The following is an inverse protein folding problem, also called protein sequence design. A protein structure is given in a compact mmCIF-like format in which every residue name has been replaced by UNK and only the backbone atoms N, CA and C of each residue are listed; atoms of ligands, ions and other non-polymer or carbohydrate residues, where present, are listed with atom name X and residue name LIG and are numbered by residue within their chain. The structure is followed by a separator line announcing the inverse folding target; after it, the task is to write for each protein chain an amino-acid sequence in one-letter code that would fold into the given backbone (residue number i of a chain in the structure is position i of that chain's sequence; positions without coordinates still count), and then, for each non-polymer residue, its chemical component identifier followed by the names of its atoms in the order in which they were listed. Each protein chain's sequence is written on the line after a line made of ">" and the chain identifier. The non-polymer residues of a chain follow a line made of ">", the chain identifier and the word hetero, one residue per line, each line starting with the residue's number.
data_IF_203362510658
#
_entry.id   IF_203362510658
#
_cell.length_a   1.000
_cell.length_b   1.000
_cell.length_c   1.000
_cell.angle_alpha   90.00
_cell.angle_beta   90.00
_cell.angle_gamma   90.00
#
_symmetry.space_group_name_H-M   'P 1'
#
loop_
_entity.id
_entity.type
_entity.pdbx_description
1 polymer ?
#
# COMPACT_ATOMS: atom_id res chain seq x y z
N UNK A 1 45.23 23.65 77.08
CA UNK A 1 46.47 22.68 76.52
C UNK A 1 46.58 21.59 75.65
N UNK A 2 45.50 21.43 74.84
CA UNK A 2 45.13 20.05 73.72
C UNK A 2 44.54 19.00 74.17
N UNK A 3 43.63 18.29 73.37
CA UNK A 3 43.83 18.05 72.02
C UNK A 3 42.23 17.63 70.89
N UNK A 4 42.49 18.60 69.78
CA UNK A 4 42.44 18.07 68.73
C UNK A 4 41.66 16.62 68.28
N UNK A 5 40.94 16.11 69.07
CA UNK A 5 40.42 15.18 68.75
C UNK A 5 38.51 14.88 68.49
N UNK A 6 38.47 16.05 68.62
CA UNK A 6 36.88 16.53 68.62
C UNK A 6 36.77 17.19 66.45
N UNK A 7 37.80 17.68 66.00
CA UNK A 7 37.94 17.70 65.20
C UNK A 7 38.36 16.90 64.39
N UNK A 8 38.88 15.80 64.37
CA UNK A 8 39.25 15.07 63.34
C UNK A 8 38.20 13.78 63.15
N UNK A 9 36.77 13.80 64.05
CA UNK A 9 35.93 12.88 63.81
C UNK A 9 34.99 13.55 62.81
N UNK A 10 34.85 14.92 63.03
CA UNK A 10 34.00 15.57 62.26
C UNK A 10 34.45 15.63 60.18
N UNK A 11 35.71 15.68 60.34
CA UNK A 11 36.36 15.33 58.68
C UNK A 11 36.02 13.88 58.53
N UNK A 12 36.22 12.27 59.15
CA UNK A 12 35.38 11.05 58.46
C UNK A 12 33.81 11.35 57.97
N UNK A 13 32.93 11.91 58.94
CA UNK A 13 31.69 11.90 58.63
C UNK A 13 31.44 12.45 57.09
N UNK A 14 32.59 13.15 56.19
CA UNK A 14 31.95 14.08 55.42
C UNK A 14 32.64 13.53 53.65
N UNK A 15 33.51 11.95 54.16
CA UNK A 15 34.29 11.72 52.88
C UNK A 15 33.77 10.35 52.63
N UNK A 16 32.71 10.09 52.49
CA UNK A 16 32.22 8.85 51.86
C UNK A 16 30.60 9.07 51.37
N UNK A 17 30.70 10.30 50.46
CA UNK A 17 29.38 10.06 49.64
C UNK A 17 30.11 9.75 47.95
N UNK A 18 30.02 8.16 48.02
CA UNK A 18 30.68 7.43 47.01
C UNK A 18 29.25 8.43 45.79
N UNK A 19 29.60 8.82 44.54
CA UNK A 19 28.75 8.81 43.53
C UNK A 19 28.25 7.64 42.79
N UNK A 20 27.26 7.45 43.34
CA UNK A 20 26.54 5.88 42.68
C UNK A 20 26.54 6.16 41.24
N UNK A 21 27.24 5.72 40.70
CA UNK A 21 27.26 6.64 38.91
C UNK A 21 25.77 6.44 38.31
N UNK A 22 25.37 7.07 38.24
CA UNK A 22 24.51 7.03 37.32
C UNK A 22 24.09 6.80 36.09
N UNK A 23 24.77 5.29 35.91
CA UNK A 23 24.43 4.63 34.46
C UNK A 23 22.79 4.29 34.28
N UNK A 24 22.44 5.28 33.98
CA UNK A 24 21.16 5.60 33.41
C UNK A 24 21.34 5.42 31.96
N UNK A 25 21.51 4.10 31.37
CA UNK A 25 21.48 3.37 30.72
C UNK A 25 19.98 3.69 29.84
N UNK A 26 19.93 4.60 28.48
CA UNK A 26 18.66 4.98 28.01
C UNK A 26 18.75 3.66 27.50
N UNK A 27 17.92 2.31 27.60
CA UNK A 27 17.64 1.26 26.81
C UNK A 27 16.38 1.86 26.08
N UNK A 28 17.00 2.60 24.96
CA UNK A 28 16.05 2.71 23.66
C UNK A 28 16.23 1.89 22.99
N UNK A 29 15.22 1.24 23.61
CA UNK A 29 14.47 0.06 23.40
C UNK A 29 13.96 0.57 22.01
N UNK A 30 15.13 0.67 20.70
CA UNK A 30 14.34 0.49 19.43
C UNK A 30 13.47 -0.75 19.05
N UNK A 31 12.05 -0.07 19.27
CA UNK A 31 10.61 -1.04 18.63
C UNK A 31 11.25 -1.13 17.16
N UNK A 32 11.95 -1.80 16.37
CA UNK A 32 11.67 -1.94 15.32
C UNK A 32 10.02 -2.48 15.31
N UNK A 33 9.33 -1.55 14.91
CA UNK A 33 7.76 -2.15 14.64
C UNK A 33 8.22 -2.69 13.13
N UNK A 34 8.89 -3.94 12.96
CA UNK A 34 8.29 -5.03 12.14
C UNK A 34 6.52 -4.90 11.41
N UNK A 35 6.38 -4.13 10.63
CA UNK A 35 5.29 -4.56 9.55
C UNK A 35 5.07 -5.53 9.43
N UNK A 36 4.28 -6.40 10.91
CA UNK A 36 4.09 -7.66 10.67
C UNK A 36 2.44 -7.63 9.31
N UNK A 37 2.56 -8.19 8.20
CA UNK A 37 1.91 -8.24 7.60
C UNK A 37 1.99 -6.73 6.41
N UNK A 38 3.22 -6.47 5.75
CA UNK A 38 3.77 -6.05 4.93
C UNK A 38 4.83 -7.20 4.23
N UNK A 39 3.80 -7.42 2.96
CA UNK A 39 4.45 -8.39 1.78
C UNK A 39 4.74 -7.82 0.42
N UNK A 40 4.52 -6.65 0.51
CA UNK A 40 4.57 -6.00 -0.55
C UNK A 40 5.45 -6.39 -1.54
N UNK A 41 7.22 -5.90 -1.12
CA UNK A 41 8.19 -6.83 -1.69
C UNK A 41 8.66 -7.81 -2.39
N UNK A 42 7.74 -9.15 -1.38
CA UNK A 42 7.82 -9.82 -2.15
C UNK A 42 6.69 -10.33 -2.76
N UNK A 43 5.61 -10.11 -3.13
CA UNK A 43 4.87 -9.87 -3.85
C UNK A 43 5.53 -9.60 -5.04
N UNK A 44 5.78 -8.37 -5.08
CA UNK A 44 6.38 -7.55 -6.16
C UNK A 44 7.19 -8.41 -6.68
N UNK A 45 8.13 -9.14 -6.29
CA UNK A 45 9.00 -10.26 -6.90
C UNK A 45 8.27 -11.04 -7.62
N UNK A 46 7.65 -11.96 -7.15
CA UNK A 46 6.61 -12.84 -7.44
C UNK A 46 5.99 -12.35 -8.80
N UNK A 47 5.27 -11.33 -8.77
CA UNK A 47 4.20 -10.83 -9.64
C UNK A 47 5.19 -10.50 -10.92
N UNK A 48 6.37 -9.75 -10.81
CA UNK A 48 7.31 -9.60 -11.57
C UNK A 48 7.83 -10.79 -12.39
N UNK A 49 8.29 -11.60 -11.77
CA UNK A 49 8.53 -13.18 -12.66
C UNK A 49 7.69 -14.00 -13.01
N UNK A 50 6.57 -13.65 -12.39
CA UNK A 50 5.33 -14.50 -13.48
C UNK A 50 5.14 -14.11 -14.54
N UNK A 51 5.45 -12.15 -14.43
CA UNK A 51 4.83 -11.15 -15.72
C UNK A 51 5.88 -11.31 -16.82
N UNK A 52 7.49 -11.59 -16.52
CA UNK A 52 7.99 -11.89 -17.32
C UNK A 52 7.86 -13.56 -18.29
N UNK A 53 7.56 -14.22 -17.54
CA UNK A 53 7.17 -15.24 -17.89
C UNK A 53 5.81 -15.54 -18.70
N UNK A 54 4.48 -14.69 -18.34
CA UNK A 54 3.19 -14.71 -19.10
C UNK A 54 3.24 -15.57 -19.94
N UNK A 55 3.44 -15.16 -21.13
CA UNK A 55 3.67 -15.45 -22.82
C UNK A 55 4.23 -16.82 -22.64
N UNK A 56 5.34 -17.61 -22.16
CA UNK A 56 5.63 -18.97 -22.40
C UNK A 56 4.82 -19.56 -21.32
N UNK A 57 4.05 -19.60 -20.00
CA UNK A 57 3.14 -20.22 -19.31
C UNK A 57 1.87 -20.65 -19.33
N UNK A 58 1.18 -18.60 -19.84
CA UNK A 58 0.20 -18.54 -20.35
C UNK A 58 -0.66 -18.40 -18.98
N UNK A 59 -2.01 -17.64 -19.11
CA UNK A 59 -2.70 -17.70 -18.00
C UNK A 59 -3.01 -18.34 -17.13
N UNK A 60 -3.41 -19.49 -17.47
CA UNK A 60 -4.12 -20.31 -16.37
C UNK A 60 -2.66 -20.70 -15.37
N UNK A 61 -1.74 -20.85 -15.75
CA UNK A 61 -0.49 -21.32 -14.95
C UNK A 61 -0.04 -20.07 -14.29
N UNK A 62 0.25 -18.95 -14.98
CA UNK A 62 0.46 -17.81 -14.38
C UNK A 62 -0.41 -17.22 -13.07
N UNK A 63 -1.45 -17.71 -12.93
CA UNK A 63 -2.95 -17.19 -12.43
C UNK A 63 -2.55 -18.03 -11.30
N UNK A 64 -2.35 -19.63 -11.34
CA UNK A 64 -2.24 -20.39 -10.55
C UNK A 64 -1.25 -20.28 -9.44
N UNK A 65 0.13 -20.37 -10.55
CA UNK A 65 1.30 -19.51 -9.68
C UNK A 65 1.26 -18.86 -8.90
N UNK A 66 0.68 -17.62 -9.31
CA UNK A 66 0.50 -16.17 -8.34
C UNK A 66 -0.36 -16.97 -7.02
N UNK A 67 -1.53 -17.25 -7.36
CA UNK A 67 -2.54 -17.39 -6.38
C UNK A 67 -1.66 -18.92 -5.05
N UNK A 68 -0.87 -19.83 -5.70
CA UNK A 68 -0.41 -20.45 -5.31
C UNK A 68 0.66 -19.87 -4.18
N UNK A 69 1.05 -19.07 -4.42
CA UNK A 69 2.47 -18.12 -3.64
C UNK A 69 1.95 -17.32 -2.26
N UNK A 70 0.51 -16.66 -3.23
CA UNK A 70 -0.05 -15.54 -2.22
C UNK A 70 -0.53 -16.33 -1.05
N UNK A 71 -1.09 -17.31 -0.97
CA UNK A 71 -1.52 -18.55 0.05
C UNK A 71 -0.51 -18.97 0.99
N UNK A 72 0.76 -18.57 0.64
CA UNK A 72 1.96 -19.27 1.67
C UNK A 72 2.15 -17.51 2.49
N UNK A 73 1.34 -17.00 2.33
CA UNK A 73 1.77 -15.63 2.72
C UNK A 73 1.57 -15.61 4.65
N UNK A 74 2.09 -15.31 5.57
CA UNK A 74 1.59 -15.86 7.05
C UNK A 74 0.82 -13.99 7.47
N UNK A 75 -0.61 -13.65 8.15
CA UNK A 75 -0.75 -12.66 8.51
C UNK A 75 -1.05 -11.62 7.35
N UNK A 76 -1.98 -11.82 6.17
CA UNK A 76 -1.88 -11.28 5.60
C UNK A 76 -2.95 -10.07 5.69
N UNK A 77 -2.39 -8.71 5.23
CA UNK A 77 -2.82 -7.73 5.36
C UNK A 77 -3.82 -7.03 4.52
N UNK A 78 -4.39 -6.27 4.94
CA UNK A 78 -5.47 -5.14 3.67
C UNK A 78 -4.66 -4.75 2.50
N UNK A 79 -3.23 -4.13 2.72
CA UNK A 79 -2.32 -3.89 1.73
C UNK A 79 -2.20 -4.84 0.98
N UNK A 80 -1.85 -6.19 1.36
CA UNK A 80 -1.48 -7.43 0.62
C UNK A 80 -2.98 -7.98 0.15
N UNK A 81 -4.10 -7.67 0.67
CA UNK A 81 -5.11 -8.26 -0.36
C UNK A 81 -5.40 -7.39 -1.40
N UNK A 82 -4.91 -6.41 -1.31
CA UNK A 82 -5.32 -5.25 -2.58
C UNK A 82 -4.24 -5.26 -3.43
N UNK A 83 -3.29 -5.47 -2.66
CA UNK A 83 -2.09 -5.71 -4.09
C UNK A 83 -2.15 -6.95 -5.06
N UNK A 84 -2.43 -8.37 -4.05
CA UNK A 84 -2.71 -9.82 -4.98
C UNK A 84 -4.17 -9.23 -5.63
N UNK A 85 -5.28 -8.48 -5.59
CA UNK A 85 -6.66 -8.26 -6.58
C UNK A 85 -6.01 -7.47 -8.04
N UNK A 86 -4.91 -6.18 -7.49
CA UNK A 86 -4.24 -6.17 -8.62
C UNK A 86 -3.66 -6.30 -9.54
N UNK A 87 -2.80 -7.60 -8.75
CA UNK A 87 -2.37 -8.10 -9.85
C UNK A 87 -2.70 -9.32 -10.55
N UNK A 88 -3.69 -9.91 -9.90
CA UNK A 88 -4.91 -10.69 -10.62
C UNK A 88 -5.86 -10.32 -12.06
N UNK A 89 -5.80 -8.77 -11.38
CA UNK A 89 -6.31 -7.78 -12.80
C UNK A 89 -6.07 -7.98 -13.57
N UNK A 90 -4.20 -7.44 -13.32
CA UNK A 90 -3.75 -6.96 -14.34
C UNK A 90 -3.12 -8.47 -15.28
N UNK A 91 -2.65 -9.79 -14.63
CA UNK A 91 -2.62 -10.43 -15.39
C UNK A 91 -4.20 -11.15 -16.43
N UNK A 92 -5.26 -11.16 -15.75
CA UNK A 92 -6.20 -11.02 -16.72
C UNK A 92 -6.64 -10.09 -17.46
N UNK A 93 -6.05 -8.74 -17.66
CA UNK A 93 -5.83 -8.21 -18.59
C UNK A 93 -5.06 -8.52 -20.26
N UNK A 94 -4.24 -9.22 -19.63
CA UNK A 94 -3.22 -9.52 -20.91
C UNK A 94 -3.96 -10.27 -22.24
N UNK A 95 -4.64 -11.26 -21.83
CA UNK A 95 -5.21 -12.00 -22.37
C UNK A 95 -7.06 -11.71 -22.78
N UNK A 96 -7.33 -11.59 -23.81
CA UNK A 96 -8.79 -11.00 -24.28
C UNK A 96 -9.69 -11.76 -23.79
N UNK A 97 -9.76 -12.81 -23.75
CA UNK A 97 -10.66 -14.16 -23.03
C UNK A 97 -10.85 -14.06 -22.20
N UNK A 98 -10.16 -13.66 -21.47
CA UNK A 98 -10.16 -13.59 -19.80
C UNK A 98 -10.20 -12.20 -19.29
N UNK A 99 -10.15 -11.16 -20.14
CA UNK A 99 -10.42 -9.62 -19.98
C UNK A 99 -11.38 -8.94 -19.28
N UNK A 100 -13.10 -10.32 -18.83
CA UNK A 100 -14.05 -9.55 -18.46
C UNK A 100 -13.78 -10.48 -17.04
N UNK A 101 -12.91 -11.17 -16.59
CA UNK A 101 -12.19 -11.54 -14.88
C UNK A 101 -11.55 -10.40 -14.31
N UNK A 102 -10.98 -9.81 -15.16
CA UNK A 102 -10.27 -8.48 -14.23
C UNK A 102 -11.46 -7.25 -13.90
N UNK A 103 -12.85 -7.49 -14.20
CA UNK A 103 -13.04 -6.52 -13.40
C UNK A 103 -13.79 -7.32 -12.44
N UNK A 104 -13.86 -8.38 -11.96
CA UNK A 104 -14.31 -8.79 -10.96
C UNK A 104 -12.69 -9.15 -9.63
N UNK A 105 -11.91 -8.18 -10.19
CA UNK A 105 -11.11 -8.25 -9.30
C UNK A 105 -10.86 -6.86 -8.66
N UNK A 106 -11.23 -6.02 -9.75
CA UNK A 106 -11.50 -4.78 -9.32
C UNK A 106 -12.70 -4.62 -8.22
N UNK A 107 -13.85 -5.35 -8.52
CA UNK A 107 -15.15 -4.89 -7.61
C UNK A 107 -14.54 -5.72 -6.45
N UNK A 108 -13.58 -7.03 -5.67
CA UNK A 108 -13.02 -7.41 -5.10
C UNK A 108 -12.53 -6.26 -4.24
N UNK A 109 -11.59 -5.50 -4.91
CA UNK A 109 -10.50 -4.46 -4.00
C UNK A 109 -11.24 -3.32 -3.38
N UNK A 110 -12.71 -2.82 -4.45
CA UNK A 110 -13.53 -1.96 -4.36
C UNK A 110 -14.75 -1.92 -2.74
N UNK A 111 -14.84 -4.00 -3.09
CA UNK A 111 -15.76 -4.21 -1.46
C UNK A 111 -15.09 -4.60 -0.31
N UNK A 112 -13.49 -4.86 -0.46
CA UNK A 112 -12.57 -4.82 0.65
C UNK A 112 -12.61 -3.73 1.47
N UNK A 113 -12.30 -2.55 0.55
CA UNK A 113 -12.19 -1.16 1.12
C UNK A 113 -13.68 -0.31 1.23
N UNK A 114 -14.93 -1.49 1.21
CA UNK A 114 -16.14 -0.36 1.42
C UNK A 114 -16.09 -0.06 2.36
N UNK A 115 -15.92 -0.40 4.00
CA UNK A 115 -16.20 -0.01 4.95
C UNK A 115 -15.63 1.94 5.23
N UNK A 116 -16.51 2.51 5.62
CA UNK A 116 -15.85 4.14 6.03
C UNK A 116 -14.19 4.04 6.32
N UNK A 117 -13.87 3.00 7.95
CA UNK A 117 -13.05 3.05 8.30
C UNK A 117 -11.76 2.82 7.63
N UNK A 118 -12.04 1.75 6.49
CA UNK A 118 -10.58 1.15 5.47
C UNK A 118 -10.51 1.94 4.50
N UNK A 119 -11.76 2.95 4.05
CA UNK A 119 -11.66 4.62 3.27
C UNK A 119 -10.70 5.65 3.65
N UNK A 120 -11.34 5.78 4.84
CA UNK A 120 -10.08 6.90 5.82
C UNK A 120 -8.67 6.10 6.20
N UNK A 121 -8.49 4.84 5.97
CA UNK A 121 -7.22 3.55 6.84
C UNK A 121 -6.15 4.19 5.44
N UNK A 122 -6.95 3.86 4.10
CA UNK A 122 -6.53 3.62 2.71
C UNK A 122 -6.72 4.06 1.59
N UNK A 123 -6.93 4.95 1.58
CA UNK A 123 -7.50 6.30 1.44
C UNK A 123 -6.77 6.21 -0.21
N UNK A 124 -6.11 6.00 -0.57
CA UNK A 124 -5.03 6.18 -1.67
C UNK A 124 -5.15 4.97 -2.88
N UNK A 125 -5.30 3.49 -1.75
CA UNK A 125 -6.05 2.06 -2.14
C UNK A 125 -6.99 2.28 -3.18
N UNK A 126 -7.89 2.89 -2.29
CA UNK A 126 -9.51 3.05 -2.49
C UNK A 126 -9.61 3.88 -3.25
N UNK A 127 -8.78 5.21 -3.61
CA UNK A 127 -9.10 5.95 -5.21
C UNK A 127 -8.49 5.38 -6.52
N UNK A 128 -7.49 4.29 -6.47
CA UNK A 128 -6.50 3.56 -7.31
C UNK A 128 -7.92 2.77 -8.08
N UNK A 129 -8.39 1.93 -7.03
CA UNK A 129 -9.65 1.10 -7.29
C UNK A 129 -10.95 1.36 -8.08
N UNK A 130 -11.28 2.70 -7.99
CA UNK A 130 -12.28 3.67 -8.75
C UNK A 130 -11.57 3.91 -9.79
N UNK A 131 -10.18 4.01 -9.77
CA UNK A 131 -9.79 4.10 -11.26
C UNK A 131 -9.69 3.25 -12.43
N UNK A 132 -9.46 2.15 -11.48
CA UNK A 132 -9.30 0.93 -12.14
C UNK A 132 -10.59 0.46 -12.76
N UNK A 133 -12.06 0.64 -11.99
CA UNK A 133 -13.22 0.72 -12.13
C UNK A 133 -13.75 1.36 -13.23
N UNK A 134 -13.04 2.57 -13.67
CA UNK A 134 -13.32 3.13 -14.44
C UNK A 134 -12.59 2.88 -15.90
N UNK A 135 -11.51 1.89 -15.86
CA UNK A 135 -11.07 1.53 -16.74
C UNK A 135 -11.44 0.14 -17.32
N UNK A 136 -12.28 -0.85 -16.67
CA UNK A 136 -13.02 -1.83 -16.78
C UNK A 136 -14.31 -1.57 -17.25
N UNK A 137 -15.30 -0.18 -17.15
CA UNK A 137 -16.08 0.31 -17.48
C UNK A 137 -15.92 1.04 -19.27
N UNK A 138 -14.98 1.50 -19.48
CA UNK A 138 -14.16 2.05 -20.35
C UNK A 138 -14.00 0.70 -21.42
N UNK A 139 -13.52 -0.77 -20.63
CA UNK A 139 -13.32 -1.31 -21.63
C UNK A 139 -15.10 -2.18 -22.24
N UNK A 140 -15.79 -1.86 -21.56
CA UNK A 140 -16.93 -2.20 -21.74
C UNK A 140 -17.97 -1.27 -22.60
N UNK A 141 -16.86 0.01 -22.73
CA UNK A 141 -17.70 1.12 -23.26
C UNK A 141 -19.33 1.51 -23.06
N UNK A 142 -18.90 1.54 -21.34
CA UNK A 142 -19.70 2.26 -20.44
C UNK A 142 -19.34 3.51 -20.02
N UNK A 143 -19.48 4.21 -20.70
CA UNK A 143 -18.28 5.79 -20.92
C UNK A 143 -18.91 6.82 -19.74
N UNK A 144 -20.47 6.84 -19.39
CA UNK A 144 -21.49 7.33 -18.51
C UNK A 144 -20.35 7.11 -17.25
N UNK A 145 -20.65 5.97 -16.93
CA UNK A 145 -20.29 5.21 -15.59
C UNK A 145 -18.38 5.49 -15.77
N UNK A 146 -18.26 4.87 -16.36
CA UNK A 146 -16.56 5.30 -16.40
C UNK A 146 -15.97 6.59 -16.06
N UNK A 147 -16.80 7.76 -16.78
CA UNK A 147 -16.41 8.66 -15.96
C UNK A 147 -16.12 8.68 -14.53
N UNK A 148 -17.61 8.71 -14.22
CA UNK A 148 -18.08 9.13 -12.88
C UNK A 148 -17.33 8.11 -11.86
N UNK A 149 -16.68 7.08 -12.05
CA UNK A 149 -15.54 6.10 -11.23
C UNK A 149 -14.15 6.89 -11.27
N UNK A 150 -13.86 7.47 -12.43
CA UNK A 150 -12.67 8.06 -12.51
C UNK A 150 -12.86 9.80 -11.91
N UNK A 151 -14.11 10.25 -11.97
CA UNK A 151 -13.96 11.42 -11.20
C UNK A 151 -14.16 11.16 -9.64
N UNK A 152 -15.34 9.87 -9.33
CA UNK A 152 -14.83 9.85 -7.82
C UNK A 152 -13.34 9.38 -7.40
N UNK A 153 -12.11 8.55 -8.16
CA UNK A 153 -11.26 8.51 -7.48
C UNK A 153 -10.58 10.22 -7.38
N UNK A 154 -10.70 10.52 -8.35
CA UNK A 154 -10.43 12.01 -8.51
C UNK A 154 -10.05 12.77 -7.35
N UNK A 155 -11.75 12.76 -6.84
CA UNK A 155 -11.90 13.61 -5.49
C UNK A 155 -11.00 13.64 -4.36
N UNK A 156 -10.79 12.31 -3.79
CA UNK A 156 -10.07 11.28 -3.20
C UNK A 156 -8.75 11.88 -3.10
N UNK A 157 -7.96 11.39 -4.39
CA UNK A 157 -6.59 11.62 -4.76
C UNK A 157 -6.17 13.50 -4.67
N UNK A 158 -7.24 14.45 -5.06
CA UNK A 158 -7.31 15.60 -4.68
C UNK A 158 -7.29 16.20 -3.42
N UNK A 159 -7.79 15.42 -2.35
CA UNK A 159 -7.62 16.01 -1.21
C UNK A 159 -6.43 14.87 -0.31
N UNK A 160 -6.08 13.95 -1.17
CA UNK A 160 -4.83 13.39 -0.83
C UNK A 160 -3.50 14.31 -0.97
N UNK A 161 -3.42 15.05 -2.01
CA UNK A 161 -2.65 15.96 -3.02
C UNK A 161 -1.53 15.00 -3.59
N UNK A 162 -2.31 13.56 -4.22
CA UNK A 162 -1.74 12.77 -4.96
C UNK A 162 -0.68 13.46 -6.40
N UNK A 163 -0.45 14.07 -6.53
CA UNK A 163 0.06 14.78 -8.20
C UNK A 163 0.43 13.56 -9.15
N UNK A 164 0.98 12.44 -8.50
CA UNK A 164 1.30 11.00 -9.55
C UNK A 164 0.23 10.12 -9.93
N UNK A 165 -0.78 10.04 -9.24
CA UNK A 165 -1.91 9.65 -9.29
C UNK A 165 -2.63 10.44 -9.84
N UNK A 166 -3.02 11.83 -9.75
CA UNK A 166 -3.68 12.54 -10.76
C UNK A 166 -3.59 12.66 -12.13
N UNK A 167 -1.79 13.12 -12.56
CA UNK A 167 -1.88 12.37 -13.73
C UNK A 167 -2.10 11.29 -14.21
N UNK A 168 -1.98 10.06 -13.87
CA UNK A 168 -2.94 8.78 -14.44
C UNK A 168 -3.98 9.17 -14.55
N UNK A 169 -4.85 9.92 -13.55
CA UNK A 169 -6.25 10.12 -14.02
C UNK A 169 -6.37 11.18 -15.36
N UNK A 170 -5.72 11.83 -15.27
CA UNK A 170 -6.07 12.97 -16.65
C UNK A 170 -5.99 12.28 -17.97
N UNK A 171 -4.62 11.20 -18.10
CA UNK A 171 -4.39 10.47 -18.93
C UNK A 171 -5.64 9.35 -19.56
N UNK A 172 -6.06 9.05 -18.63
CA UNK A 172 -7.63 8.21 -18.49
C UNK A 172 -8.39 9.23 -19.36
N UNK A 173 -8.98 10.02 -18.61
CA UNK A 173 -10.20 11.24 -19.32
C UNK A 173 -9.69 11.46 -20.52
N UNK A 174 -8.41 11.92 -21.18
CA UNK A 174 -8.06 12.23 -22.45
C UNK A 174 -8.05 10.90 -23.65
N UNK A 175 -8.09 9.48 -22.87
CA UNK A 175 -8.16 8.36 -23.67
C UNK A 175 -9.72 8.51 -23.45
N UNK A 176 -10.27 8.41 -22.65
CA UNK A 176 -12.24 8.30 -22.76
C UNK A 176 -12.07 8.99 -23.71
N UNK A 177 -12.00 10.63 -23.58
CA UNK A 177 -12.12 11.41 -25.13
C UNK A 177 -12.06 11.27 -26.32
N UNK A 178 -11.16 10.72 -26.47
CA UNK A 178 -10.29 9.97 -27.21
C UNK A 178 -11.26 8.83 -27.82
N UNK A 179 -11.56 7.97 -27.14
CA UNK A 179 -12.47 6.52 -27.64
C UNK A 179 -13.83 6.97 -28.07
N UNK A 180 -14.25 8.45 -27.27
CA UNK A 180 -15.71 8.69 -27.49
C UNK A 180 -15.97 9.50 -28.92
N UNK A 181 -14.24 10.26 -29.60
CA UNK A 181 -14.31 10.80 -30.76
C UNK A 181 -13.91 12.65 -30.65
N UNK A 182 -13.71 13.22 -29.17
CA UNK A 182 -13.57 14.09 -28.81
C UNK A 182 -12.38 14.47 -28.57
N UNK A 183 -11.50 14.82 -29.79
CA UNK A 183 -10.29 14.67 -29.72
C UNK A 183 -9.79 16.38 -29.01
N UNK A 184 -10.93 17.19 -29.26
CA UNK A 184 -10.13 18.76 -28.67
C UNK A 184 -9.96 18.69 -27.39
N UNK A 185 -11.09 17.49 -26.70
CA UNK A 185 -10.91 17.31 -25.18
C UNK A 185 -9.65 16.07 -24.87
N UNK A 186 -9.53 16.09 -25.63
CA UNK A 186 -8.44 14.97 -25.24
C UNK A 186 -7.54 15.34 -24.76
N UNK A 187 -7.10 16.33 -25.54
CA UNK A 187 -5.65 17.64 -25.39
C UNK A 187 -5.30 18.51 -24.60
#
# INVERSE_FOLDING_TARGET
>A
MIPYIILHILRKLLTNFTPAFFFLTFITCSCTFSNEGDHSKQMHTWYYSIDHQFNTIGFNKAVHTYDSLFHTLPFVSTIDQTTYYSHMRSLSQRDSVHATISSFYTDSIIHLLSPTTLQKKYPKEYAKALLLKGDDLLAKRDYSNAYRSYYDGKLVLTELNEVCEYSRYSSRIANVSYKEGNYYQAI
#
